data_IF_499519370964
#
_entry.id   IF_499519370964
#
_cell.length_a   1.000
_cell.length_b   1.000
_cell.length_c   1.000
_cell.angle_alpha   90.00
_cell.angle_beta   90.00
_cell.angle_gamma   90.00
#
_symmetry.space_group_name_H-M   'P 1'
#
loop_
_entity.id
_entity.type
_entity.pdbx_description
1 polymer ?
#
# COMPACT_ATOMS: atom_id res chain seq x y z
N UNK A 1 -30.61 25.18 3.07
CA UNK A 1 -29.11 24.17 2.35
C UNK A 1 -28.73 23.74 3.17
N UNK A 2 -28.63 22.57 3.79
CA UNK A 2 -27.57 21.95 5.21
C UNK A 2 -26.62 21.14 4.50
N UNK A 3 -25.15 22.16 4.96
CA UNK A 3 -23.84 21.32 4.25
C UNK A 3 -24.51 20.20 5.04
N UNK A 4 -24.01 18.72 4.67
CA UNK A 4 -23.63 17.75 5.26
C UNK A 4 -21.99 17.88 5.54
N UNK A 5 -21.81 17.85 6.90
CA UNK A 5 -20.59 17.36 7.44
C UNK A 5 -19.94 15.94 6.76
N UNK A 6 -19.05 15.95 6.03
CA UNK A 6 -19.13 14.24 5.89
C UNK A 6 -19.26 13.71 7.46
N UNK A 7 -19.92 12.52 8.25
CA UNK A 7 -19.25 11.91 9.37
C UNK A 7 -18.31 11.84 9.14
N UNK A 8 -17.70 11.86 9.99
CA UNK A 8 -16.34 11.38 10.42
C UNK A 8 -16.66 9.92 10.64
N UNK A 9 -16.08 9.25 9.77
CA UNK A 9 -16.23 7.44 9.74
C UNK A 9 -16.31 7.03 11.74
N UNK A 10 -17.26 6.09 11.82
CA UNK A 10 -17.02 5.02 13.31
C UNK A 10 -15.88 5.11 14.09
N UNK A 11 -16.21 6.64 15.33
CA UNK A 11 -14.93 6.52 16.09
C UNK A 11 -14.38 5.51 16.78
N UNK A 12 -14.73 4.49 16.79
CA UNK A 12 -14.40 3.78 17.40
C UNK A 12 -13.61 2.83 16.47
N UNK A 13 -14.05 2.69 15.08
CA UNK A 13 -12.95 1.99 14.09
C UNK A 13 -11.60 2.95 14.10
N UNK A 14 -11.82 4.19 13.86
CA UNK A 14 -10.80 4.81 13.33
C UNK A 14 -9.68 5.08 14.66
N UNK A 15 -10.03 4.37 16.26
CA UNK A 15 -8.98 4.55 17.19
C UNK A 15 -8.62 3.44 17.32
N UNK A 16 -9.53 1.68 16.49
CA UNK A 16 -8.69 0.58 16.42
C UNK A 16 -7.62 0.58 15.68
N UNK A 17 -7.75 1.29 14.31
CA UNK A 17 -6.91 1.97 13.28
C UNK A 17 -5.28 2.49 13.38
N UNK A 18 -5.58 3.69 14.26
CA UNK A 18 -4.96 4.44 14.84
C UNK A 18 -3.99 3.98 15.96
N UNK A 19 -4.64 2.54 17.28
CA UNK A 19 -4.01 1.77 17.62
C UNK A 19 -3.07 0.62 17.21
N UNK A 20 -3.63 0.12 15.61
CA UNK A 20 -2.31 -0.60 15.03
C UNK A 20 -1.40 0.14 14.38
N UNK A 21 -1.81 1.57 13.75
CA UNK A 21 -0.58 2.24 13.34
C UNK A 21 0.50 2.66 14.69
N UNK A 22 0.43 2.87 15.68
CA UNK A 22 1.26 3.25 16.99
C UNK A 22 2.27 2.25 16.75
N UNK A 23 2.16 1.26 16.44
CA UNK A 23 3.12 0.27 16.21
C UNK A 23 4.41 0.83 15.89
N UNK A 24 3.96 1.63 14.23
CA UNK A 24 4.69 2.20 13.64
C UNK A 24 5.39 3.41 13.33
N UNK A 25 4.42 4.57 14.11
CA UNK A 25 4.17 5.96 13.89
C UNK A 25 4.00 6.21 15.40
N UNK A 26 4.58 7.54 15.22
CA UNK A 26 4.30 8.38 16.49
C UNK A 26 2.55 8.42 16.83
N UNK A 27 1.56 8.65 18.53
CA UNK A 27 0.61 9.07 18.25
C UNK A 27 -0.07 9.65 17.69
N UNK A 28 0.54 10.83 17.10
CA UNK A 28 -0.32 11.96 16.56
C UNK A 28 -0.26 11.31 15.31
N UNK A 29 0.74 10.89 14.50
CA UNK A 29 1.07 10.40 12.64
C UNK A 29 -0.42 9.89 12.85
N UNK A 30 -0.22 8.47 13.95
CA UNK A 30 -1.07 7.48 13.70
C UNK A 30 -2.53 7.39 13.94
N UNK A 31 -3.12 8.97 15.12
CA UNK A 31 -4.24 9.70 14.68
C UNK A 31 -4.51 10.47 13.53
N UNK A 32 -3.50 11.13 12.99
CA UNK A 32 -3.75 11.64 11.51
C UNK A 32 -3.99 10.65 10.37
N UNK A 33 -3.74 9.60 10.21
CA UNK A 33 -3.02 8.39 9.23
C UNK A 33 -4.70 7.92 9.43
N UNK A 34 -4.98 7.87 10.63
CA UNK A 34 -6.38 7.24 10.88
C UNK A 34 -7.66 7.66 10.25
N UNK A 35 -7.62 8.98 10.37
CA UNK A 35 -8.31 9.55 9.83
C UNK A 35 -8.71 10.20 8.32
N UNK A 36 -7.28 10.46 7.67
CA UNK A 36 -6.64 10.01 6.14
C UNK A 36 -7.31 8.36 5.40
N UNK A 37 -7.16 7.48 5.90
CA UNK A 37 -7.12 5.96 5.64
C UNK A 37 -8.27 5.72 5.89
N UNK A 38 -8.73 6.08 6.79
CA UNK A 38 -10.45 5.52 7.10
C UNK A 38 -11.23 6.28 5.96
N UNK A 39 -11.22 7.24 5.45
CA UNK A 39 -11.55 8.04 4.73
C UNK A 39 -11.93 7.38 3.18
N UNK A 40 -10.47 6.94 2.48
CA UNK A 40 -10.65 6.02 1.60
C UNK A 40 -10.61 4.41 1.52
N UNK A 41 -11.16 3.67 2.29
CA UNK A 41 -11.90 2.88 2.91
C UNK A 41 -13.51 2.48 1.81
N UNK A 42 -14.16 3.93 2.18
CA UNK A 42 -15.44 4.60 1.48
C UNK A 42 -15.60 4.59 0.48
N UNK A 43 -14.37 5.41 -0.29
CA UNK A 43 -14.48 5.74 -1.99
C UNK A 43 -13.03 5.17 -2.54
N UNK A 44 -13.64 4.65 -3.64
CA UNK A 44 -12.03 4.07 -4.49
C UNK A 44 -10.92 5.47 -4.71
N UNK A 45 -11.42 6.63 -4.04
CA UNK A 45 -10.77 7.71 -4.57
C UNK A 45 -10.81 8.79 -3.27
N UNK A 46 -10.03 9.58 -2.84
CA UNK A 46 -10.18 10.24 -2.04
C UNK A 46 -9.62 12.00 -2.51
N UNK A 47 -10.76 12.77 -2.16
CA UNK A 47 -10.69 14.05 -2.84
C UNK A 47 -9.64 14.92 -1.71
N UNK A 48 -9.09 15.90 -2.14
CA UNK A 48 -7.78 16.41 -0.94
C UNK A 48 -9.24 17.54 -0.19
N UNK A 49 -10.07 18.09 -0.80
CA UNK A 49 -11.09 18.30 0.30
C UNK A 49 -11.65 18.15 1.08
N UNK A 50 -11.77 16.46 0.56
CA UNK A 50 -12.91 15.62 1.54
C UNK A 50 -12.21 15.34 2.91
N UNK A 51 -10.67 15.76 3.53
CA UNK A 51 -9.59 14.74 3.97
C UNK A 51 -10.16 16.06 4.71
N UNK A 52 -10.56 15.39 6.28
CA UNK A 52 -10.77 16.58 7.82
C UNK A 52 -9.73 16.14 8.00
N UNK A 53 -8.53 17.23 8.35
CA UNK A 53 -7.52 17.25 8.88
C UNK A 53 -7.06 18.90 8.84
N UNK A 54 -6.72 19.48 9.86
CA UNK A 54 -6.33 21.02 9.50
C UNK A 54 -5.08 21.00 8.72
N UNK A 55 -5.19 22.00 7.90
CA UNK A 55 -4.17 22.19 6.88
C UNK A 55 -3.31 22.40 6.68
N UNK A 56 -1.90 22.78 8.09
CA UNK A 56 -1.29 22.32 7.99
C UNK A 56 -0.39 20.73 8.33
N UNK A 57 -1.13 20.27 8.78
CA UNK A 57 -1.31 18.90 9.22
C UNK A 57 -1.73 17.75 8.41
N UNK A 58 -2.74 18.32 7.56
CA UNK A 58 -2.72 17.28 6.11
C UNK A 58 -1.80 17.32 5.02
N UNK A 59 -1.08 18.14 4.74
CA UNK A 59 -0.48 17.87 3.77
C UNK A 59 0.93 17.16 3.63
N UNK A 60 1.20 17.20 5.65
CA UNK A 60 2.22 16.73 5.90
C UNK A 60 1.63 14.58 5.77
N UNK A 61 0.31 14.66 6.38
CA UNK A 61 -0.28 13.49 6.33
C UNK A 61 -0.16 12.73 5.10
N UNK A 62 -0.47 13.43 4.22
CA UNK A 62 -0.81 13.31 2.66
C UNK A 62 0.90 12.55 2.49
N UNK A 63 2.12 13.14 2.67
CA UNK A 63 3.41 13.31 2.33
C UNK A 63 3.53 12.11 3.00
N UNK A 64 3.07 11.53 4.42
CA UNK A 64 3.94 10.37 5.00
C UNK A 64 2.79 9.37 4.08
N UNK A 65 1.76 9.43 3.95
CA UNK A 65 1.21 8.01 3.54
C UNK A 65 1.66 8.10 2.13
N UNK A 66 2.01 8.63 1.00
CA UNK A 66 2.71 8.68 -0.24
C UNK A 66 4.29 8.25 0.23
N UNK A 67 4.65 8.30 0.99
CA UNK A 67 6.16 7.43 1.39
C UNK A 67 5.60 6.18 1.41
N UNK A 68 5.15 5.85 2.39
CA UNK A 68 4.64 4.43 2.73
C UNK A 68 4.06 3.55 2.15
N UNK A 69 3.81 4.44 0.48
CA UNK A 69 2.58 3.58 -0.22
C UNK A 69 1.36 3.12 0.35
N UNK A 70 1.08 4.17 1.24
CA UNK A 70 -0.42 3.87 1.80
C UNK A 70 -1.87 4.15 1.00
N UNK A 71 -1.00 5.60 0.10
CA UNK A 71 -1.61 6.55 -0.60
C UNK A 71 -1.01 6.87 -1.98
N UNK A 72 -1.62 6.31 -2.56
CA UNK A 72 -1.05 7.45 -3.84
C UNK A 72 -1.45 8.29 -5.06
N UNK A 73 -1.39 10.05 -5.53
CA UNK A 73 -1.82 10.31 -6.26
C UNK A 73 -2.63 9.46 -7.76
N UNK A 74 -3.96 9.70 -8.08
CA UNK A 74 -3.90 9.35 -9.54
C UNK A 74 -3.03 9.99 -10.54
N UNK A 75 -2.83 10.94 -10.31
CA UNK A 75 -2.12 11.91 -11.45
C UNK A 75 -0.77 10.80 -11.53
N UNK A 76 -0.17 10.69 -12.79
CA UNK A 76 1.61 10.09 -13.24
C UNK A 76 1.61 10.88 -14.36
N UNK A 77 3.49 11.24 -14.59
CA UNK A 77 3.86 11.58 -15.53
C UNK A 77 3.69 10.58 -16.54
N UNK A 78 4.25 9.43 -16.30
CA UNK A 78 4.48 7.95 -17.17
C UNK A 78 3.64 7.14 -16.65
N UNK A 79 3.00 6.05 -17.40
CA UNK A 79 2.74 4.73 -16.85
C UNK A 79 2.36 4.52 -15.62
N UNK A 80 2.48 3.21 -14.77
CA UNK A 80 1.72 3.05 -13.60
C UNK A 80 2.83 2.90 -12.22
N UNK A 81 3.98 3.06 -12.74
CA UNK A 81 4.88 3.11 -11.52
C UNK A 81 4.67 3.85 -10.43
N UNK A 82 4.89 3.21 -9.11
CA UNK A 82 4.54 4.47 -8.50
C UNK A 82 5.27 5.71 -8.18
N UNK A 83 7.17 5.39 -8.19
CA UNK A 83 7.95 6.60 -8.69
C UNK A 83 7.47 7.64 -9.56
N UNK A 84 6.47 7.68 -10.78
CA UNK A 84 6.31 8.58 -11.60
C UNK A 84 4.87 9.16 -11.13
N UNK A 85 4.26 8.93 -9.59
CA UNK A 85 2.92 9.71 -9.31
C UNK A 85 3.84 11.35 -8.95
N UNK A 86 2.64 11.82 -9.29
CA UNK A 86 2.97 13.22 -9.15
C UNK A 86 2.36 13.73 -7.14
N UNK A 87 2.68 13.77 -6.46
CA UNK A 87 2.04 14.30 -5.66
C UNK A 87 1.80 16.14 -5.46
N UNK A 88 0.59 16.22 -5.51
CA UNK A 88 0.33 17.91 -5.54
C UNK A 88 -0.80 18.23 -3.94
N UNK A 89 -1.00 19.24 -3.61
CA UNK A 89 -1.70 19.50 -2.30
C UNK A 89 -2.65 20.40 -2.88
N UNK A 90 -3.63 20.52 -3.47
CA UNK A 90 -3.91 21.21 -4.41
C UNK A 90 -6.11 20.75 -4.41
N UNK A 91 -6.84 22.12 -4.95
CA UNK A 91 -8.56 21.83 -4.44
C UNK A 91 -8.66 21.10 -5.91
N UNK A 92 -9.09 19.22 -5.68
CA UNK A 92 -9.53 18.35 -6.88
C UNK A 92 -8.32 17.56 -7.15
N UNK A 93 -7.51 17.91 -6.15
CA UNK A 93 -6.63 16.69 -6.58
C UNK A 93 -7.24 15.09 -5.81
N UNK A 94 -6.84 14.07 -6.66
CA UNK A 94 -7.55 12.56 -6.25
C UNK A 94 -6.37 11.88 -5.81
N UNK A 95 -6.77 10.69 -4.97
CA UNK A 95 -5.36 9.90 -4.26
C UNK A 95 -6.50 8.59 -4.20
N UNK A 96 -5.69 7.63 -4.30
CA UNK A 96 -6.17 6.44 -3.93
C UNK A 96 -5.21 5.30 -3.29
N UNK A 97 -6.34 4.55 -2.05
CA UNK A 97 -5.54 3.48 -1.77
C UNK A 97 -4.87 2.15 -2.87
N UNK A 98 -3.97 1.48 -2.61
CA UNK A 98 -3.76 0.14 -3.30
C UNK A 98 -4.42 -0.79 -2.28
N UNK A 99 -4.86 -2.00 -3.29
CA UNK A 99 -6.04 -2.74 -2.98
C UNK A 99 -6.10 -3.46 -1.65
N UNK A 100 -4.30 -3.94 -1.97
CA UNK A 100 -3.72 -5.15 -0.37
C UNK A 100 -3.76 -4.07 0.76
N UNK A 101 -3.57 -2.69 0.91
CA UNK A 101 -3.81 -1.31 1.61
C UNK A 101 -4.91 -1.02 2.10
N UNK A 102 -6.15 -1.34 0.90
CA UNK A 102 -7.31 -0.92 1.59
C UNK A 102 -7.96 -2.03 2.37
N UNK A 103 -7.36 -3.38 2.06
CA UNK A 103 -7.85 -4.70 3.10
C UNK A 103 -6.83 -4.40 4.58
N UNK A 104 -5.64 -4.03 4.80
CA UNK A 104 -5.10 -3.51 5.51
C UNK A 104 -5.71 -2.83 6.75
N UNK A 105 -6.62 -1.72 6.19
CA UNK A 105 -7.07 -0.18 6.80
C UNK A 105 -8.41 -1.23 7.08
N UNK A 106 -9.51 -1.89 6.57
CA UNK A 106 -10.40 -2.64 6.76
C UNK A 106 -10.10 -3.58 7.55
N UNK A 107 -9.40 -4.40 7.77
CA UNK A 107 -8.51 -5.32 8.64
C UNK A 107 -8.37 -4.27 10.05
N UNK A 108 -7.69 -3.74 9.92
CA UNK A 108 -7.00 -2.54 11.38
C UNK A 108 -8.41 -1.94 12.20
N UNK A 109 -9.18 -1.65 10.79
CA UNK A 109 -10.24 -0.66 11.34
C UNK A 109 -11.53 -1.96 12.50
N UNK A 110 -11.17 -3.16 11.75
CA UNK A 110 -11.96 -4.00 12.69
C UNK A 110 -11.80 -4.96 13.90
N UNK A 111 -10.23 -4.41 13.71
CA UNK A 111 -9.83 -5.90 14.85
C UNK A 111 -8.80 -4.88 15.86
N UNK A 112 -8.02 -3.86 15.12
CA UNK A 112 -6.91 -3.03 15.86
C UNK A 112 -5.33 -3.64 15.31
N UNK A 113 -5.57 -4.72 15.02
CA UNK A 113 -4.19 -5.00 14.24
C UNK A 113 -4.14 -4.91 12.76
N UNK A 114 -2.37 -4.78 12.75
CA UNK A 114 -1.76 -4.73 11.00
C UNK A 114 -1.35 -6.39 10.85
N UNK A 115 -1.81 -6.74 9.82
CA UNK A 115 -1.83 -7.67 9.42
C UNK A 115 -1.62 -8.41 7.58
N UNK A 116 -0.37 -7.84 7.63
CA UNK A 116 0.15 -7.93 6.18
C UNK A 116 -0.04 -9.15 4.95
N UNK A 117 -0.30 -10.12 6.05
CA UNK A 117 -0.28 -11.83 5.54
C UNK A 117 -0.93 -11.82 4.92
N UNK A 118 -2.34 -11.65 5.84
CA UNK A 118 -3.70 -11.79 5.60
C UNK A 118 -4.23 -11.05 4.83
N UNK A 119 -4.08 -9.55 3.83
CA UNK A 119 -3.93 -8.44 3.60
C UNK A 119 -3.78 -8.95 2.09
N UNK A 120 -2.02 -9.57 2.18
CA UNK A 120 -1.44 -10.34 0.73
C UNK A 120 -2.72 -11.19 -0.02
N UNK A 121 -3.05 -12.38 1.31
CA UNK A 121 -3.93 -13.43 0.92
C UNK A 121 -5.44 -13.40 0.12
N UNK A 122 -5.75 -12.03 0.93
CA UNK A 122 -7.05 -11.68 0.61
C UNK A 122 -6.86 -11.26 -0.88
N UNK A 123 -5.94 -9.95 -0.74
CA UNK A 123 -5.61 -9.58 -2.52
C UNK A 123 -5.66 -10.51 -3.68
N UNK A 124 -4.45 -11.65 -3.37
CA UNK A 124 -4.23 -12.20 -4.39
C UNK A 124 -5.51 -13.61 -4.83
N UNK A 125 -6.08 -13.63 -4.07
CA UNK A 125 -7.35 -14.56 -4.08
C UNK A 125 -8.46 -13.96 -4.64
N UNK A 126 -8.43 -12.33 -4.54
CA UNK A 126 -9.17 -11.52 -5.42
C UNK A 126 -8.61 -11.84 -6.84
N UNK A 127 -7.92 -11.25 -7.29
CA UNK A 127 -7.20 -11.65 -8.45
C UNK A 127 -7.11 -12.52 -9.31
N UNK A 128 -7.60 -14.06 -8.62
CA UNK A 128 -7.24 -15.48 -8.96
C UNK A 128 -6.14 -15.92 -8.97
N UNK A 129 -5.06 -15.59 -8.26
CA UNK A 129 -3.77 -16.42 -7.72
C UNK A 129 -4.09 -17.30 -7.22
N UNK A 130 -3.41 -19.03 -7.63
CA UNK A 130 -3.56 -20.19 -6.82
C UNK A 130 -2.65 -20.34 -6.22
N UNK A 131 -1.75 -19.91 -5.84
CA UNK A 131 -0.17 -20.41 -5.65
C UNK A 131 0.33 -19.70 -4.18
N UNK A 132 -1.28 -19.06 -3.16
CA UNK A 132 -1.24 -18.22 -2.42
C UNK A 132 0.08 -18.43 -1.12
N UNK A 133 -0.24 -19.78 -0.50
CA UNK A 133 1.25 -20.18 0.22
C UNK A 133 2.62 -19.85 -0.20
N UNK A 134 2.67 -20.33 -1.20
CA UNK A 134 3.98 -20.10 -1.90
C UNK A 134 4.31 -18.23 -2.14
N UNK A 135 3.60 -17.87 -2.92
CA UNK A 135 3.59 -16.51 -3.08
C UNK A 135 4.02 -15.58 -1.83
N UNK A 136 3.12 -16.15 -0.68
CA UNK A 136 3.11 -15.51 0.58
C UNK A 136 5.18 -16.38 0.89
N UNK A 137 5.34 -17.52 1.21
CA UNK A 137 6.91 -17.71 1.13
C UNK A 137 7.73 -16.91 0.75
N UNK A 138 7.67 -16.71 -0.67
CA UNK A 138 8.59 -15.47 -1.34
C UNK A 138 8.59 -14.87 -0.86
N UNK A 139 7.77 -13.52 -0.47
CA UNK A 139 7.18 -12.35 -0.42
C UNK A 139 7.98 -12.11 0.84
N UNK A 140 7.97 -13.45 2.20
CA UNK A 140 8.22 -13.37 3.59
C UNK A 140 10.21 -13.04 2.85
N UNK A 141 10.77 -13.79 2.27
CA UNK A 141 12.12 -13.93 1.31
C UNK A 141 12.44 -12.47 1.05
N UNK A 142 11.76 -12.03 0.35
CA UNK A 142 11.71 -10.50 -0.52
C UNK A 142 11.81 -9.70 0.37
N UNK A 143 10.80 -9.35 1.40
CA UNK A 143 10.94 -8.55 2.55
C UNK A 143 11.94 -8.71 3.51
N UNK A 144 12.79 -9.84 3.71
CA UNK A 144 13.61 -9.97 4.71
C UNK A 144 14.73 -8.98 3.43
N UNK A 145 15.07 -8.90 2.59
CA UNK A 145 16.17 -8.05 1.83
C UNK A 145 16.13 -6.71 1.91
N UNK A 146 17.28 -6.48 2.20
CA UNK A 146 17.57 -4.71 2.16
C UNK A 146 16.73 -4.15 0.70
N UNK A 147 15.88 -2.72 1.10
CA UNK A 147 15.09 -2.05 0.87
C UNK A 147 15.87 -1.76 -0.85
N UNK A 148 16.33 -2.48 -1.36
CA UNK A 148 17.23 -1.84 -2.99
C UNK A 148 15.97 -2.89 -3.92
N UNK A 149 15.55 -1.95 -5.06
CA UNK A 149 14.72 -1.97 -5.69
C UNK A 149 15.22 -3.86 -6.59
N UNK A 150 14.15 -4.52 -6.08
CA UNK A 150 14.30 -6.10 -6.84
C UNK A 150 14.37 -6.64 -8.11
N UNK A 151 15.38 -7.17 -9.00
CA UNK A 151 15.34 -7.81 -10.31
C UNK A 151 14.81 -9.08 -9.85
N UNK A 152 13.65 -9.27 -11.61
CA UNK A 152 13.32 -10.50 -11.45
C UNK A 152 14.08 -11.30 -11.37
N UNK A 153 15.55 -11.28 -12.04
CA UNK A 153 16.11 -12.45 -11.59
C UNK A 153 16.93 -12.84 -10.20
N UNK A 154 16.36 -12.47 -9.00
CA UNK A 154 16.68 -12.82 -8.06
C UNK A 154 15.38 -13.14 -7.31
N UNK A 155 14.54 -12.87 -7.92
CA UNK A 155 13.00 -13.57 -7.36
C UNK A 155 12.94 -14.97 -8.12
N UNK A 156 13.69 -15.34 -8.98
CA UNK A 156 13.58 -16.41 -10.16
C UNK A 156 14.63 -17.27 -9.06
N UNK A 157 15.84 -16.97 -8.83
CA UNK A 157 16.85 -17.26 -7.28
C UNK A 157 16.18 -17.78 -6.73
N UNK A 158 15.09 -16.65 -6.10
CA UNK A 158 14.85 -17.30 -4.51
C UNK A 158 13.79 -18.70 -4.74
N UNK A 159 12.71 -18.41 -6.14
CA UNK A 159 12.40 -19.40 -6.77
C UNK A 159 12.75 -20.92 -6.71
N UNK A 160 13.78 -20.95 -7.07
CA UNK A 160 14.94 -22.14 -7.04
C UNK A 160 15.88 -22.40 -6.09
N UNK A 161 15.96 -21.31 -4.91
CA UNK A 161 15.95 -21.97 -3.36
C UNK A 161 15.13 -22.55 -3.34
N UNK A 162 14.21 -22.25 -2.75
CA UNK A 162 13.25 -22.28 -1.89
C UNK A 162 12.10 -23.59 -2.18
N UNK A 163 12.35 -24.27 -3.27
CA UNK A 163 11.71 -25.44 -3.93
C UNK A 163 10.04 -24.76 -4.76
N UNK A 164 10.10 -23.66 -4.93
CA UNK A 164 8.51 -23.32 -5.52
C UNK A 164 8.86 -23.68 -6.84
N UNK A 165 7.91 -24.21 -7.40
CA UNK A 165 7.63 -24.52 -8.82
C UNK A 165 5.95 -22.83 -8.88
N UNK A 166 6.22 -22.10 -9.68
CA UNK A 166 5.05 -21.11 -10.14
C UNK A 166 5.66 -20.45 -11.76
N UNK A 167 3.99 -20.05 -12.23
CA UNK A 167 4.69 -18.85 -13.02
C UNK A 167 4.85 -17.63 -12.54
N UNK A 168 6.14 -16.94 -11.99
CA UNK A 168 6.92 -16.08 -11.95
C UNK A 168 6.37 -14.85 -12.81
N UNK A 169 6.02 -14.86 -13.92
CA UNK A 169 5.84 -13.84 -14.65
C UNK A 169 4.19 -13.23 -13.90
N UNK A 170 3.17 -14.24 -13.95
CA UNK A 170 1.80 -14.15 -14.00
C UNK A 170 1.35 -13.61 -12.33
N UNK A 171 2.26 -14.33 -11.17
CA UNK A 171 2.55 -13.66 -9.72
C UNK A 171 2.77 -12.73 -9.95
N UNK A 172 3.74 -12.23 -10.52
CA UNK A 172 4.36 -10.75 -10.57
C UNK A 172 3.16 -9.54 -11.19
N UNK A 173 2.40 -10.14 -11.54
CA UNK A 173 1.17 -9.29 -12.52
C UNK A 173 0.42 -8.96 -11.50
N UNK A 174 -0.20 -10.08 -10.60
CA UNK A 174 -1.06 -10.30 -9.94
C UNK A 174 -0.52 -9.49 -8.17
N UNK A 175 1.06 -9.45 -7.86
CA UNK A 175 1.19 -8.88 -7.31
C UNK A 175 1.32 -7.61 -7.15
N UNK A 176 1.54 -6.64 -8.89
CA UNK A 176 1.84 -5.45 -9.32
C UNK A 176 0.01 -4.88 -9.03
N UNK A 177 -0.92 -5.55 -9.67
CA UNK A 177 -2.45 -5.62 -9.83
C UNK A 177 -2.92 -5.38 -8.31
N UNK A 178 -2.49 -5.60 -7.17
CA UNK A 178 -2.76 -5.99 -6.29
C UNK A 178 -2.22 -4.97 -5.36
N UNK A 179 -1.23 -4.55 -5.32
CA UNK A 179 -0.53 -2.97 -5.09
C UNK A 179 0.57 -3.66 -3.74
N UNK A 180 1.43 -4.85 -3.89
CA UNK A 180 2.11 -5.18 -3.25
C UNK A 180 3.36 -5.09 -3.65
N UNK A 181 3.57 -4.85 -4.80
CA UNK A 181 4.79 -4.21 -5.65
C UNK A 181 4.51 -3.32 -6.90
N UNK A 182 5.63 -2.25 -7.02
CA UNK A 182 5.59 -1.56 -8.35
C UNK A 182 6.48 -1.69 -9.55
N UNK A 183 6.19 -1.62 -11.03
CA UNK A 183 7.30 -1.83 -11.64
C UNK A 183 8.38 -0.50 -11.19
N UNK A 184 9.51 -0.35 -11.28
CA UNK A 184 10.82 0.86 -11.66
C UNK A 184 10.72 1.17 -12.71
N UNK A 185 10.82 2.62 -13.03
CA UNK A 185 11.22 3.16 -14.55
C UNK A 185 12.22 3.22 -14.68
N UNK A 186 13.20 3.37 -14.04
CA UNK A 186 14.74 2.81 -14.19
C UNK A 186 14.99 1.31 -14.16
N UNK A 187 15.48 1.20 -15.33
CA UNK A 187 15.61 -0.51 -15.79
C UNK A 187 16.96 -0.17 -14.86
N UNK A 188 17.22 -1.74 -14.47
CA UNK A 188 18.81 -2.41 -14.34
C UNK A 188 20.17 -1.88 -15.20
N UNK A 189 21.32 -0.91 -14.54
CA UNK A 189 22.18 -0.61 -15.69
C UNK A 189 23.16 -1.90 -15.86
N UNK A 190 23.31 -2.69 -15.02
CA UNK A 190 24.27 -3.56 -15.01
C UNK A 190 23.42 -4.87 -16.01
N UNK A 191 22.00 -5.13 -15.61
CA UNK A 191 21.48 -6.37 -16.26
C UNK A 191 20.37 -5.60 -17.23
N UNK A 192 20.18 -4.74 -17.54
CA UNK A 192 19.03 -4.54 -18.31
C UNK A 192 17.08 -4.48 -18.10
N UNK A 193 17.28 -5.29 -16.53
CA UNK A 193 15.64 -6.44 -16.35
C UNK A 193 15.36 -5.00 -15.45
N UNK A 194 13.49 -5.70 -15.63
CA UNK A 194 12.92 -4.69 -15.06
C UNK A 194 13.84 -4.52 -13.48
N UNK A 195 13.14 -3.51 -12.70
CA UNK A 195 13.33 -3.83 -11.27
C UNK A 195 11.80 -2.92 -10.57
N UNK A 196 12.07 -3.79 -9.18
CA UNK A 196 9.99 -3.72 -8.46
C UNK A 196 10.64 -3.06 -7.42
N UNK A 197 9.84 -2.44 -6.73
CA UNK A 197 9.44 -2.00 -5.44
C UNK A 197 8.42 -2.62 -4.68
N UNK A 198 8.59 -2.71 -3.75
CA UNK A 198 7.63 -3.26 -2.43
C UNK A 198 6.89 -2.13 -1.77
N UNK A 199 5.97 -2.41 -1.82
CA UNK A 199 4.99 -1.94 -0.54
C UNK A 199 5.39 -1.60 0.16
N UNK A 200 6.25 -1.00 1.22
CA UNK A 200 6.77 -0.79 2.73
C UNK A 200 5.65 -1.25 3.69
N UNK A 201 4.38 -0.71 3.42
CA UNK A 201 3.24 -1.15 4.31
C UNK A 201 3.18 -2.84 5.05
N UNK A 202 3.75 -3.63 4.07
CA UNK A 202 3.30 -5.11 4.52
C UNK A 202 4.53 -5.48 4.75
N UNK A 203 5.84 -4.83 5.33
CA UNK A 203 6.55 -5.41 6.42
C UNK A 203 6.39 -4.81 8.10
N UNK A 204 5.24 -4.32 8.04
CA UNK A 204 4.87 -3.61 9.46
C UNK A 204 4.32 -5.08 10.09
N UNK A 205 5.32 -6.43 10.42
CA UNK A 205 4.83 -7.35 11.23
C UNK A 205 3.95 -6.78 12.47
N UNK A 206 2.73 -6.82 12.53
CA UNK A 206 2.17 -6.89 14.35
C UNK A 206 2.81 -7.97 15.67
#
# INVERSE_FOLDING_TARGET
MSQMVPETGNPAALMRLATALQKRFSAEEAGNLSVLLGCGCRSPSIVYEEISLEPSVKDDTILLAYEERLLLPLKSIRGSAWEDRILNYSAGERYHMLPVVQLLVRYAQETGLWDPDRAISEALAAVGERAIPEVLRLLAELYSLPPQGLEAGVMQALCARLGIEMDLHDTIDHCVRCGIMSPRTQRSLHTGLAKYEMNPSLRWRS
#
